data_IF_129186540497
#
_entry.id   IF_129186540497
#
_cell.length_a   1.000
_cell.length_b   1.000
_cell.length_c   1.000
_cell.angle_alpha   90.00
_cell.angle_beta   90.00
_cell.angle_gamma   90.00
#
_symmetry.space_group_name_H-M   'P 1'
#
loop_
_entity.id
_entity.type
_entity.pdbx_description
1 polymer ?
#
# COMPACT_ATOMS: atom_id res chain seq x y z
N UNK A 1 -6.83 -15.81 -0.75
CA UNK A 1 -5.59 -14.67 -0.91
C UNK A 1 -5.52 -13.73 -0.27
N UNK A 2 -4.08 -13.22 -0.12
CA UNK A 2 -3.70 -12.09 0.67
C UNK A 2 -3.51 -10.94 0.21
N UNK A 3 -4.22 -9.93 0.78
CA UNK A 3 -4.45 -8.90 0.83
C UNK A 3 -3.38 -7.68 1.06
N UNK A 4 -2.25 -6.92 0.93
CA UNK A 4 -1.80 -5.84 1.10
C UNK A 4 -2.70 -4.88 1.05
N UNK A 5 -3.12 -4.09 2.41
CA UNK A 5 -3.71 -2.73 2.24
C UNK A 5 -2.85 -1.89 2.48
N UNK A 6 -2.33 -0.98 1.08
CA UNK A 6 -1.25 -0.01 1.35
C UNK A 6 -2.02 1.54 1.51
N UNK A 7 -1.58 1.96 2.85
CA UNK A 7 -1.98 3.37 3.35
C UNK A 7 -0.63 4.44 3.70
N UNK A 8 -1.07 5.71 3.32
CA UNK A 8 -0.15 6.91 3.84
C UNK A 8 -0.22 7.21 5.15
N UNK A 9 0.31 7.13 6.15
CA UNK A 9 0.13 8.10 7.18
C UNK A 9 1.24 9.71 7.13
N UNK A 10 0.64 10.05 8.26
CA UNK A 10 1.75 11.73 8.32
C UNK A 10 2.62 11.33 8.72
N UNK A 11 3.57 10.62 9.38
CA UNK A 11 4.63 9.88 9.47
C UNK A 11 5.41 9.08 9.02
N UNK A 12 5.22 8.71 7.86
CA UNK A 12 5.58 7.82 6.37
C UNK A 12 6.85 8.41 6.34
N UNK A 13 8.01 7.34 6.14
CA UNK A 13 9.55 7.77 6.08
C UNK A 13 9.59 7.40 4.15
N UNK A 14 9.57 8.56 3.69
CA UNK A 14 9.51 9.55 2.47
C UNK A 14 11.30 9.46 2.31
N UNK A 15 11.58 9.74 1.28
CA UNK A 15 12.70 10.29 0.74
C UNK A 15 12.56 11.50 0.88
N UNK A 16 12.14 12.15 0.64
CA UNK A 16 11.84 13.44 0.67
C UNK A 16 10.55 14.43 0.92
N UNK A 17 10.40 15.65 1.10
CA UNK A 17 9.00 16.42 1.21
C UNK A 17 9.05 17.79 0.62
N UNK A 18 9.07 18.02 -0.43
CA UNK A 18 9.56 18.96 -1.06
C UNK A 18 8.39 19.69 -2.15
N UNK A 19 7.58 20.32 -1.78
CA UNK A 19 6.80 20.84 -2.44
C UNK A 19 5.42 20.59 -1.82
N UNK A 20 4.21 20.75 -2.53
CA UNK A 20 2.81 20.74 -2.24
C UNK A 20 2.02 19.60 -1.43
N UNK A 21 2.09 19.41 -0.29
CA UNK A 21 1.37 17.86 0.35
C UNK A 21 -0.27 17.89 -0.36
N UNK A 22 -0.44 16.29 -0.37
CA UNK A 22 -1.87 15.82 -0.94
C UNK A 22 -2.62 16.90 0.01
N UNK A 23 -3.82 17.69 0.25
CA UNK A 23 -5.03 17.42 0.82
C UNK A 23 -5.87 16.77 1.21
N UNK A 24 -6.06 15.73 0.48
CA UNK A 24 -6.97 14.59 0.82
C UNK A 24 -5.86 13.24 1.41
N UNK A 25 -6.92 12.75 2.33
CA UNK A 25 -6.09 11.46 2.97
C UNK A 25 -7.25 10.60 3.57
N UNK A 26 -7.46 9.24 3.27
CA UNK A 26 -8.16 8.60 3.69
C UNK A 26 -7.75 8.55 5.37
N UNK A 27 -8.67 9.03 6.23
CA UNK A 27 -8.83 8.73 7.70
C UNK A 27 -8.63 7.29 8.07
N UNK A 28 -7.62 7.05 9.25
CA UNK A 28 -7.81 6.01 10.04
C UNK A 28 -8.54 5.03 10.02
N UNK A 29 -10.04 5.30 10.19
CA UNK A 29 -11.03 4.64 10.64
C UNK A 29 -11.69 4.17 9.11
N UNK A 30 -12.06 4.86 7.95
CA UNK A 30 -11.69 4.35 6.52
C UNK A 30 -10.61 2.94 6.29
N UNK A 31 -10.03 3.12 6.96
CA UNK A 31 -9.08 2.17 6.82
C UNK A 31 -9.13 1.11 7.06
N UNK A 32 -9.37 1.07 8.65
CA UNK A 32 -9.77 0.29 9.65
C UNK A 32 -11.23 -0.64 8.97
N UNK A 33 -12.08 0.37 8.66
CA UNK A 33 -13.59 -0.77 7.79
C UNK A 33 -13.16 -1.23 6.51
N UNK A 34 -11.87 -0.62 5.72
CA UNK A 34 -11.59 -1.68 4.79
C UNK A 34 -11.07 -3.04 5.26
N UNK A 35 -10.07 -2.85 6.27
CA UNK A 35 -9.37 -3.89 6.74
C UNK A 35 -10.07 -5.28 7.27
N UNK A 36 -11.43 -4.69 7.76
CA UNK A 36 -12.25 -5.32 9.03
C UNK A 36 -13.22 -6.31 7.58
N UNK A 37 -13.67 -5.79 6.72
CA UNK A 37 -14.60 -5.61 5.32
C UNK A 37 -13.83 -7.06 4.94
N UNK A 38 -12.52 -6.72 4.49
CA UNK A 38 -11.56 -7.80 3.82
C UNK A 38 -11.34 -8.72 4.54
N UNK A 39 -10.86 -8.75 5.82
CA UNK A 39 -11.08 -10.17 6.92
C UNK A 39 -12.22 -11.11 7.07
N UNK A 40 -13.22 -10.00 7.33
CA UNK A 40 -15.05 -10.62 7.14
C UNK A 40 -14.66 -11.39 6.01
N UNK A 41 -14.58 -10.91 5.20
CA UNK A 41 -15.00 -12.11 3.86
C UNK A 41 -13.80 -13.15 3.52
N UNK A 42 -13.15 -13.19 4.44
CA UNK A 42 -12.29 -14.70 4.79
C UNK A 42 -10.73 -14.61 4.14
N UNK A 43 -10.20 -12.77 3.81
CA UNK A 43 -8.86 -12.70 3.21
C UNK A 43 -7.54 -12.47 4.56
N UNK A 44 -6.71 -13.19 3.96
CA UNK A 44 -5.32 -12.51 4.68
C UNK A 44 -5.11 -11.25 4.05
N UNK A 45 -5.26 -10.48 5.70
CA UNK A 45 -5.20 -8.92 5.32
C UNK A 45 -3.93 -8.60 6.52
N UNK A 46 -3.53 -7.69 5.63
CA UNK A 46 -2.30 -6.68 6.32
C UNK A 46 -2.25 -4.84 6.18
N UNK A 47 -1.85 -4.14 6.90
CA UNK A 47 -1.83 -2.92 6.71
C UNK A 47 -0.56 -2.43 6.58
N UNK A 48 -0.22 -1.83 5.54
CA UNK A 48 1.34 -1.87 4.77
C UNK A 48 1.35 0.06 5.40
N UNK A 49 2.60 0.48 5.46
CA UNK A 49 2.96 2.23 5.81
C UNK A 49 3.76 2.20 3.98
N UNK A 50 2.75 2.77 3.32
CA UNK A 50 3.49 2.84 1.85
C UNK A 50 4.50 4.19 1.76
N UNK A 51 5.43 4.00 2.01
CA UNK A 51 6.80 4.56 2.49
C UNK A 51 8.02 3.51 2.00
N UNK A 52 9.22 4.14 1.86
CA UNK A 52 10.17 3.98 1.47
C UNK A 52 10.46 1.83 1.79
N UNK A 53 9.95 1.39 2.71
CA UNK A 53 9.96 0.12 2.63
C UNK A 53 9.31 -0.61 2.57
N UNK A 54 7.97 0.04 2.01
CA UNK A 54 6.81 -1.05 1.08
C UNK A 54 7.52 -2.05 0.64
N UNK A 55 8.46 -1.96 -0.69
CA UNK A 55 8.51 -3.23 -1.19
C UNK A 55 9.18 -4.36 -0.86
N UNK A 56 9.37 -4.20 0.35
CA UNK A 56 10.54 -4.96 1.17
C UNK A 56 9.12 -5.77 2.14
N UNK A 57 8.75 -4.79 2.93
CA UNK A 57 7.32 -5.61 3.51
C UNK A 57 6.51 -5.83 2.56
N UNK A 58 6.71 -6.17 1.49
CA UNK A 58 5.51 -6.82 0.46
C UNK A 58 6.18 -8.12 0.21
N UNK A 59 7.17 -8.12 -0.40
CA UNK A 59 8.42 -9.05 -0.61
C UNK A 59 7.90 -10.18 1.28
N UNK A 60 8.20 -9.86 1.86
CA UNK A 60 8.04 -10.70 3.38
C UNK A 60 6.85 -11.36 3.40
N UNK A 61 5.75 -10.11 3.25
CA UNK A 61 3.81 -10.75 3.22
C UNK A 61 3.64 -11.70 2.32
N UNK A 62 3.94 -11.40 1.21
CA UNK A 62 3.70 -12.21 0.31
C UNK A 62 4.90 -13.63 0.04
N UNK A 63 6.02 -13.47 1.00
CA UNK A 63 6.80 -14.74 1.14
C UNK A 63 7.69 -15.05 -0.42
N UNK A 64 7.96 -13.73 -1.35
CA UNK A 64 8.63 -13.83 -2.52
C UNK A 64 9.67 -14.37 -2.60
N UNK A 65 10.23 -15.43 -3.34
CA UNK A 65 11.21 -15.83 -3.27
C UNK A 65 12.03 -15.30 -4.77
N UNK A 66 11.40 -14.38 -5.56
CA UNK A 66 11.90 -13.86 -6.52
C UNK A 66 12.01 -15.23 -7.72
N UNK A 67 11.74 -15.92 -7.78
CA UNK A 67 11.58 -17.01 -8.50
C UNK A 67 10.04 -17.24 -8.76
N UNK A 68 8.86 -17.21 -8.18
CA UNK A 68 7.94 -17.77 -7.66
C UNK A 68 7.29 -16.53 -7.92
N UNK A 69 6.09 -16.58 -9.61
CA UNK A 69 5.57 -15.79 -9.50
C UNK A 69 4.08 -15.44 -8.63
N UNK A 70 3.89 -13.95 -7.73
CA UNK A 70 2.66 -14.24 -6.97
C UNK A 70 1.23 -14.93 -7.68
N UNK A 71 0.72 -16.19 -7.13
CA UNK A 71 -0.39 -16.13 -7.82
C UNK A 71 -1.98 -15.78 -7.28
N UNK A 72 -1.82 -15.57 -6.07
CA UNK A 72 -2.84 -15.58 -5.05
C UNK A 72 -3.08 -14.47 -3.98
N UNK A 73 -2.25 -13.10 -4.48
CA UNK A 73 -2.38 -11.83 -3.59
C UNK A 73 -2.89 -10.66 -4.38
N UNK A 74 -3.11 -9.99 -3.60
CA UNK A 74 -3.66 -8.34 -4.17
C UNK A 74 -3.07 -7.73 -3.83
N UNK A 75 -2.35 -6.36 -3.91
CA UNK A 75 -1.78 -5.07 -3.08
C UNK A 75 -3.22 -3.72 -3.33
N UNK A 76 -4.30 -4.02 -2.06
CA UNK A 76 -5.43 -2.94 -2.23
C UNK A 76 -4.70 -1.24 -1.35
N UNK A 77 -5.07 -0.39 -2.76
CA UNK A 77 -4.64 0.82 -2.71
C UNK A 77 -5.07 1.68 -2.16
N UNK A 78 -5.44 2.51 -1.16
CA UNK A 78 -5.72 3.33 -0.23
C UNK A 78 -4.77 4.42 -0.24
N UNK A 79 -4.13 4.80 -1.07
CA UNK A 79 -2.73 5.59 -0.85
C UNK A 79 -3.01 7.22 -1.55
N UNK A 80 -3.04 7.98 -0.67
CA UNK A 80 -3.49 9.34 -1.53
C UNK A 80 -2.13 10.44 -2.11
N UNK A 81 -1.00 9.55 -2.22
CA UNK A 81 0.47 10.00 -2.34
C UNK A 81 0.79 11.12 -1.42
N UNK A 82 1.80 10.82 -1.20
CA UNK A 82 2.25 12.06 -0.22
C UNK A 82 2.81 13.40 -1.18
N UNK A 83 3.20 13.32 -2.55
CA UNK A 83 3.50 14.66 -3.37
C UNK A 83 2.79 14.27 -4.40
N UNK A 84 2.74 15.43 -4.99
CA UNK A 84 2.55 14.90 -6.71
C UNK A 84 0.93 15.29 -6.96
N UNK A 85 0.43 15.29 -8.65
CA UNK A 85 -0.54 15.11 -8.74
C UNK A 85 -0.94 13.92 -9.23
N UNK A 86 -2.17 13.18 -10.01
CA UNK A 86 -2.59 11.45 -9.84
C UNK A 86 -2.28 10.59 -8.99
N UNK A 87 -2.59 11.14 -7.75
CA UNK A 87 -2.01 10.38 -6.62
C UNK A 87 -2.38 8.58 -6.44
N UNK A 88 -3.12 8.13 -7.30
CA UNK A 88 -4.04 6.80 -6.83
C UNK A 88 -3.12 6.47 -8.38
N UNK A 89 -2.24 6.79 -8.93
CA UNK A 89 -1.55 6.23 -9.94
C UNK A 89 -0.34 6.16 -9.44
N UNK A 90 0.37 6.29 -8.71
CA UNK A 90 1.96 6.31 -7.64
C UNK A 90 2.16 5.36 -7.61
N UNK A 91 1.31 4.55 -6.27
CA UNK A 91 1.47 3.33 -5.91
C UNK A 91 1.23 2.37 -7.06
N UNK A 92 0.24 1.97 -8.34
CA UNK A 92 0.14 1.17 -8.93
C UNK A 92 0.80 1.06 -10.14
N UNK A 93 1.87 2.21 -10.33
CA UNK A 93 3.16 2.41 -11.46
C UNK A 93 3.91 2.41 -10.80
N UNK A 94 4.54 1.93 -9.59
CA UNK A 94 5.97 1.83 -8.79
C UNK A 94 5.65 0.42 -8.74
N UNK A 95 4.64 -0.13 -8.30
CA UNK A 95 4.38 -1.72 -8.07
C UNK A 95 4.55 -2.43 -9.61
N UNK A 96 3.67 -1.97 -10.66
CA UNK A 96 3.94 -2.10 -11.61
C UNK A 96 5.12 -2.60 -12.49
N UNK A 97 6.28 -1.39 -12.20
CA UNK A 97 7.84 -1.66 -12.42
C UNK A 97 7.98 -2.35 -11.55
N UNK A 98 7.85 -3.14 -10.24
CA UNK A 98 8.46 -3.94 -9.84
C UNK A 98 8.49 -5.46 -9.88
N UNK A 99 7.45 -5.72 -10.72
CA UNK A 99 6.52 -6.87 -11.08
C UNK A 99 6.06 -7.53 -9.55
#
# INVERSE_FOLDING_TARGET
MKIAVAWNSEESRVLSRLGQPCPERYGRRAVDCVLAGLTEGGHEVALFEADVALLENLKDFFQLDGQTPLTDGMVFNMVYGIQGECRYTHLPAMLEMAG
#
